data_IF_307702126343
#
_entry.id   IF_307702126343
#
_cell.length_a   1.000
_cell.length_b   1.000
_cell.length_c   1.000
_cell.angle_alpha   90.00
_cell.angle_beta   90.00
_cell.angle_gamma   90.00
#
_symmetry.space_group_name_H-M   'P 1'
#
loop_
_entity.id
_entity.type
_entity.pdbx_description
1 polymer ?
#
# COMPACT_ATOMS: atom_id res chain seq x y z
N UNK A 1 6.42 -12.51 4.79
CA UNK A 1 7.85 -12.16 4.26
C UNK A 1 9.06 -12.03 4.52
N UNK A 2 9.57 -13.12 4.70
CA UNK A 2 10.81 -13.75 5.21
C UNK A 2 11.52 -12.77 6.06
N UNK A 3 12.45 -12.01 5.00
CA UNK A 3 13.21 -11.31 5.35
C UNK A 3 12.94 -9.38 6.49
N UNK A 4 11.52 -9.68 6.54
CA UNK A 4 10.77 -8.49 6.81
C UNK A 4 10.79 -7.52 6.15
N UNK A 5 11.20 -6.11 7.09
CA UNK A 5 10.74 -5.17 6.22
C UNK A 5 12.17 -4.25 5.26
N UNK A 6 12.42 -4.02 4.78
CA UNK A 6 13.20 -3.15 4.46
C UNK A 6 14.01 -2.26 5.27
N UNK A 7 12.85 -1.62 6.08
CA UNK A 7 13.71 -1.05 7.19
C UNK A 7 15.03 -1.63 7.94
N UNK A 8 14.20 -3.02 8.46
CA UNK A 8 15.58 -3.56 9.39
C UNK A 8 16.25 -3.86 8.42
N UNK A 9 15.96 -4.46 7.22
CA UNK A 9 17.21 -5.31 6.35
C UNK A 9 18.35 -4.29 6.05
N UNK A 10 18.21 -2.61 6.38
CA UNK A 10 18.63 -1.25 5.70
C UNK A 10 19.55 -0.78 7.28
N UNK A 11 18.87 -1.56 8.63
CA UNK A 11 19.65 -1.16 10.01
C UNK A 11 20.69 -2.39 10.46
N UNK A 12 20.95 -3.56 9.43
CA UNK A 12 21.51 -4.50 9.29
C UNK A 12 22.47 -4.38 8.92
N UNK A 13 23.65 -4.27 8.90
CA UNK A 13 25.05 -4.50 8.28
C UNK A 13 25.30 -5.72 7.58
N UNK A 14 25.08 -6.28 7.94
CA UNK A 14 25.51 -7.99 6.69
C UNK A 14 24.53 -7.90 5.48
N UNK A 15 23.00 -7.82 6.02
CA UNK A 15 21.89 -7.63 4.90
C UNK A 15 21.98 -6.48 4.25
N UNK A 16 22.53 -5.74 4.69
CA UNK A 16 22.71 -4.16 4.03
C UNK A 16 23.82 -4.62 2.84
N UNK A 17 24.79 -5.02 3.19
CA UNK A 17 25.40 -5.18 2.07
C UNK A 17 24.91 -6.00 1.06
N UNK A 18 24.37 -7.37 1.42
CA UNK A 18 23.82 -8.30 0.55
C UNK A 18 22.63 -7.34 -0.13
N UNK A 19 22.23 -6.29 0.03
CA UNK A 19 21.53 -4.76 -0.68
C UNK A 19 22.60 -4.23 -1.66
N UNK A 20 23.02 -4.87 -2.33
CA UNK A 20 24.17 -4.15 -3.62
C UNK A 20 23.09 -2.63 -4.48
N UNK A 21 23.89 -2.37 -5.49
CA UNK A 21 23.26 -1.28 -6.39
C UNK A 21 21.91 -2.14 -6.93
N UNK A 22 22.27 -2.82 -7.85
CA UNK A 22 21.40 -3.91 -8.80
C UNK A 22 19.87 -3.96 -7.91
N UNK A 23 20.45 -5.17 -6.52
CA UNK A 23 18.56 -5.06 -5.87
C UNK A 23 17.93 -3.77 -5.22
N UNK A 24 19.04 -3.01 -4.99
CA UNK A 24 18.33 -1.57 -4.78
C UNK A 24 17.23 -0.63 -6.07
N UNK A 25 17.72 -0.86 -7.03
CA UNK A 25 16.98 -0.47 -8.01
C UNK A 25 15.76 -1.27 -8.45
N UNK A 26 15.94 -2.74 -8.12
CA UNK A 26 14.94 -3.51 -8.73
C UNK A 26 13.82 -3.61 -7.55
N UNK A 27 14.51 -3.50 -6.54
CA UNK A 27 13.42 -2.59 -5.05
C UNK A 27 12.25 -1.48 -5.77
N UNK A 28 13.24 -0.75 -6.12
CA UNK A 28 12.65 0.80 -6.62
C UNK A 28 11.57 0.46 -7.31
N UNK A 29 11.91 0.10 -8.66
CA UNK A 29 11.32 -0.63 -9.95
C UNK A 29 9.52 -1.11 -9.34
N UNK A 30 10.00 -2.23 -8.45
CA UNK A 30 9.08 -2.86 -7.71
C UNK A 30 7.94 -1.92 -7.20
N UNK A 31 8.32 -1.02 -6.32
CA UNK A 31 7.47 -0.27 -5.74
C UNK A 31 6.54 0.81 -6.65
N UNK A 32 7.46 1.39 -7.68
CA UNK A 32 7.01 2.31 -8.83
C UNK A 32 6.15 1.63 -9.68
N UNK A 33 6.68 -0.03 -9.96
CA UNK A 33 5.09 -0.65 -10.63
C UNK A 33 3.85 -0.90 -10.02
N UNK A 34 3.71 -1.12 -8.49
CA UNK A 34 3.27 -1.41 -7.36
C UNK A 34 2.20 0.22 -7.55
N UNK A 35 3.16 0.86 -7.16
CA UNK A 35 2.39 2.46 -7.60
C UNK A 35 1.54 2.46 -9.07
N UNK A 36 1.60 2.14 -9.77
CA UNK A 36 1.29 2.87 -11.20
C UNK A 36 -0.12 1.53 -11.08
N UNK A 37 0.04 0.40 -10.67
CA UNK A 37 -1.27 -0.09 -10.70
C UNK A 37 -1.99 -0.22 -9.90
N UNK A 38 -2.15 0.62 -8.36
CA UNK A 38 -2.68 1.00 -7.42
C UNK A 38 -3.60 2.61 -7.93
N UNK A 39 -2.84 3.25 -8.17
CA UNK A 39 -3.51 4.70 -9.32
C UNK A 39 -3.67 4.53 -10.45
N UNK A 40 -3.52 3.71 -11.52
CA UNK A 40 -3.91 3.89 -12.49
C UNK A 40 -4.82 2.82 -13.14
N UNK A 41 -4.38 1.45 -12.59
CA UNK A 41 -5.17 -0.01 -12.93
C UNK A 41 -6.40 -0.44 -11.94
N UNK A 42 -6.47 0.02 -10.95
CA UNK A 42 -7.32 0.00 -9.57
C UNK A 42 -8.32 1.17 -9.82
N UNK A 43 -9.72 0.32 -9.89
CA UNK A 43 -10.92 1.04 -9.80
C UNK A 43 -11.81 0.66 -8.85
N UNK A 44 -12.06 2.08 -7.85
CA UNK A 44 -11.53 3.38 -8.18
C UNK A 44 -10.20 3.28 -7.79
N UNK A 45 -9.18 4.90 -7.99
CA UNK A 45 -7.94 4.67 -7.89
C UNK A 45 -7.67 4.33 -6.39
N UNK A 46 -6.64 3.76 -5.85
CA UNK A 46 -6.14 3.50 -4.61
C UNK A 46 -5.07 4.13 -4.50
N UNK A 47 -5.03 5.44 -3.06
CA UNK A 47 -3.62 5.89 -2.87
C UNK A 47 -2.86 5.53 -1.89
N UNK A 48 -1.68 4.52 -1.90
CA UNK A 48 -1.04 4.01 -0.76
C UNK A 48 -0.60 4.64 0.61
N UNK A 49 -1.13 6.43 0.27
CA UNK A 49 -0.33 7.56 1.59
C UNK A 49 0.77 7.20 2.36
N UNK A 50 1.37 6.25 2.57
CA UNK A 50 2.11 5.47 3.50
C UNK A 50 3.53 4.86 2.84
N UNK A 51 4.18 5.57 1.95
CA UNK A 51 5.37 5.01 1.49
C UNK A 51 6.38 5.05 1.94
N UNK A 52 6.79 4.09 2.87
CA UNK A 52 8.17 4.39 3.76
C UNK A 52 8.93 2.76 3.52
N UNK A 53 10.28 2.91 3.81
CA UNK A 53 10.60 1.37 4.20
C UNK A 53 10.40 0.82 4.94
N UNK A 54 9.54 1.05 6.14
CA UNK A 54 8.47 0.25 7.14
C UNK A 54 7.71 -0.78 6.86
N UNK A 55 7.36 -0.44 5.20
CA UNK A 55 5.85 -0.50 4.81
C UNK A 55 6.19 -0.95 3.12
N UNK A 56 7.58 -1.52 3.37
CA UNK A 56 8.38 -2.45 2.12
C UNK A 56 8.88 -3.39 2.92
N UNK A 57 8.37 -5.00 2.48
CA UNK A 57 8.76 -6.03 2.66
C UNK A 57 9.67 -6.86 2.16
N UNK A 58 10.31 -7.38 2.12
CA UNK A 58 11.17 -8.63 1.32
C UNK A 58 11.06 -10.04 1.28
N UNK A 59 11.08 -10.54 0.41
CA UNK A 59 11.31 -11.95 0.38
C UNK A 59 12.42 -12.75 1.21
N UNK A 60 12.93 -13.73 0.90
CA UNK A 60 14.66 -14.72 0.80
C UNK A 60 15.03 -13.90 -0.48
N UNK A 61 14.62 -14.05 -1.55
CA UNK A 61 15.10 -13.57 -2.82
C UNK A 61 15.38 -12.39 -2.69
N UNK A 62 14.94 -11.28 -1.94
CA UNK A 62 15.39 -10.05 -2.03
C UNK A 62 14.28 -9.07 -3.07
N UNK A 63 13.18 -9.34 -2.99
CA UNK A 63 12.42 -8.65 -3.98
C UNK A 63 11.32 -8.23 -3.26
N UNK A 64 11.12 -6.76 -3.10
CA UNK A 64 10.54 -5.75 -2.68
C UNK A 64 8.52 -5.77 -2.71
N UNK A 65 7.95 -5.98 -1.89
CA UNK A 65 6.50 -5.74 -1.80
C UNK A 65 6.00 -4.81 -1.02
N UNK A 66 5.45 -3.61 -1.98
CA UNK A 66 4.27 -2.88 -0.79
C UNK A 66 3.44 -3.57 0.24
N UNK A 67 3.51 -3.02 1.58
CA UNK A 67 2.25 -3.15 2.67
C UNK A 67 1.95 -2.10 3.20
N UNK A 68 1.06 -2.43 4.15
CA UNK A 68 -0.04 -1.54 4.63
C UNK A 68 -0.60 -0.56 4.42
N UNK A 69 -1.79 -0.92 3.37
CA UNK A 69 -2.58 -0.30 3.11
C UNK A 69 -3.67 -0.06 3.52
N UNK A 70 -3.68 -0.01 5.30
CA UNK A 70 -4.33 0.41 5.92
C UNK A 70 -5.55 1.64 6.32
N UNK A 71 -4.42 2.72 5.58
CA UNK A 71 -5.42 4.19 5.74
C UNK A 71 -6.48 4.21 4.82
N UNK A 72 -6.70 3.53 3.66
CA UNK A 72 -7.69 3.86 2.57
C UNK A 72 -8.59 2.98 2.96
N UNK A 73 -8.69 2.00 3.02
CA UNK A 73 -10.11 0.99 3.23
C UNK A 73 -10.73 1.23 4.54
N UNK A 74 -9.94 1.82 5.37
CA UNK A 74 -11.27 2.14 6.12
C UNK A 74 -11.87 3.93 6.15
N UNK A 75 -10.72 4.77 5.85
CA UNK A 75 -11.53 5.50 5.62
C UNK A 75 -12.60 5.54 3.92
N UNK A 76 -12.30 4.92 2.85
CA UNK A 76 -13.19 4.83 2.19
C UNK A 76 -14.35 3.84 2.36
N UNK A 77 -14.62 2.82 3.45
CA UNK A 77 -15.76 2.13 3.67
C UNK A 77 -16.56 3.26 4.97
N UNK A 78 -15.30 4.37 5.24
CA UNK A 78 -16.70 5.64 5.94
C UNK A 78 -17.13 6.41 5.38
N UNK A 79 -16.22 6.60 4.08
CA UNK A 79 -17.43 7.57 3.35
C UNK A 79 -18.11 7.01 2.85
N UNK A 80 -18.24 5.91 1.79
CA UNK A 80 -18.91 5.31 1.43
C UNK A 80 -20.40 4.93 2.54
N UNK A 81 -19.77 4.25 3.60
CA UNK A 81 -21.02 3.96 4.80
C UNK A 81 -21.75 5.98 4.92
N UNK A 82 -21.35 6.31 4.93
CA UNK A 82 -21.52 8.11 5.54
C UNK A 82 -22.52 8.48 4.40
N UNK A 83 -22.14 8.05 2.78
CA UNK A 83 -22.86 7.98 1.88
C UNK A 83 -24.18 7.66 1.33
N UNK A 84 -24.29 6.22 2.22
CA UNK A 84 -25.03 5.48 2.07
C UNK A 84 -26.13 5.62 3.05
N UNK A 85 -25.74 5.91 4.28
CA UNK A 85 -26.68 6.70 5.29
C UNK A 85 -27.70 8.00 5.11
N UNK A 86 -26.43 8.69 4.15
CA UNK A 86 -27.29 10.04 3.19
C UNK A 86 -28.19 9.76 2.43
N UNK A 87 -28.30 8.43 1.14
CA UNK A 87 -29.09 8.50 0.36
C UNK A 87 -30.50 7.52 1.08
N UNK A 88 -30.07 7.08 1.91
CA UNK A 88 -31.28 6.04 3.12
C UNK A 88 -31.81 7.18 3.94
N UNK A 89 -31.51 8.10 4.15
CA UNK A 89 -32.27 9.15 4.59
C UNK A 89 -33.33 10.23 3.55
N UNK A 90 -32.35 9.93 2.53
CA UNK A 90 -33.05 10.79 1.35
C UNK A 90 -33.72 10.14 0.51
N UNK A 91 -34.16 8.89 0.64
CA UNK A 91 -34.92 8.06 0.29
C UNK A 91 -36.30 7.31 1.24
N UNK A 92 -35.71 7.31 1.80
CA UNK A 92 -37.25 7.14 3.42
C UNK A 92 -37.53 8.47 3.98
N UNK A 93 -37.22 9.57 3.65
CA UNK A 93 -38.21 10.23 3.89
C UNK A 93 -39.32 11.27 2.79
N UNK A 94 -39.14 10.00 1.26
CA UNK A 94 -40.65 10.88 0.39
C UNK A 94 -41.63 9.39 0.44
N UNK A 95 -41.97 8.96 1.41
CA UNK A 95 -43.02 8.19 1.59
C UNK A 95 -44.42 9.31 2.54
N UNK A 96 -45.11 10.31 1.70
CA UNK A 96 -46.06 10.82 1.49
C UNK A 96 -46.96 10.70 0.61
#
# INVERSE_FOLDING_TARGET
>A
MEKGSLYCVLHNDVEAEELDWSKRIDIVKRIAHSLSYLHYDCKPPIIHRDVTTKNVLLNSEMEACLSDFGILVHQMKQYLQELMDILHQLWSGTSD
#
